data_IF_798589500962
#
_entry.id   IF_798589500962
#
_cell.length_a   1.000
_cell.length_b   1.000
_cell.length_c   1.000
_cell.angle_alpha   90.00
_cell.angle_beta   90.00
_cell.angle_gamma   90.00
#
_symmetry.space_group_name_H-M   'P 1'
#
loop_
_entity.id
_entity.type
_entity.pdbx_description
1 polymer ?
#
# COMPACT_ATOMS: atom_id res chain seq x y z
N UNK A 1 2.10 36.00 9.13
CA UNK A 1 3.02 35.11 8.53
C UNK A 1 2.25 34.35 7.21
N UNK A 2 1.75 34.47 6.16
CA UNK A 2 0.94 33.58 5.49
C UNK A 2 1.08 31.88 5.48
N UNK A 3 0.43 30.96 5.93
CA UNK A 3 1.28 29.64 6.06
C UNK A 3 1.08 29.00 4.10
N UNK A 4 1.87 28.53 3.38
CA UNK A 4 1.96 27.62 2.84
C UNK A 4 0.28 26.20 2.57
N UNK A 5 -0.38 26.38 1.94
CA UNK A 5 -0.96 25.46 1.95
C UNK A 5 -1.37 24.60 0.31
N UNK A 6 -1.16 23.14 0.05
CA UNK A 6 -1.56 22.20 -0.57
C UNK A 6 -2.71 21.44 -0.47
N UNK A 7 -3.58 21.25 -1.40
CA UNK A 7 -4.45 20.45 -1.27
C UNK A 7 -4.60 19.79 -2.53
N UNK A 8 -4.84 18.51 -2.72
CA UNK A 8 -4.53 17.48 -3.64
C UNK A 8 -5.42 16.20 -3.37
N UNK A 9 -5.68 15.07 -4.38
CA UNK A 9 -6.08 13.84 -4.45
C UNK A 9 -4.84 13.10 -4.39
N UNK A 10 -4.77 11.96 -3.67
CA UNK A 10 -3.67 10.83 -3.65
C UNK A 10 -4.11 9.73 -2.89
N UNK A 11 -3.59 8.46 -3.27
CA UNK A 11 -3.90 7.26 -2.51
C UNK A 11 -5.39 6.94 -2.39
N UNK A 12 -6.31 7.50 -3.05
CA UNK A 12 -7.96 7.44 -2.45
C UNK A 12 -8.27 8.08 -1.81
N UNK A 13 -7.63 9.00 -1.69
CA UNK A 13 -8.38 10.37 -0.66
C UNK A 13 -7.70 11.75 -1.04
N UNK A 14 -8.21 12.53 -0.36
CA UNK A 14 -7.87 14.11 -0.48
C UNK A 14 -7.18 14.35 0.92
N UNK A 15 -6.03 15.11 0.44
CA UNK A 15 -4.86 15.48 1.05
C UNK A 15 -4.39 16.76 1.50
N UNK A 16 -4.88 17.42 2.65
CA UNK A 16 -4.30 18.59 2.99
C UNK A 16 -2.63 18.95 3.65
N UNK A 17 -1.55 19.33 3.11
CA UNK A 17 -0.40 19.79 4.00
C UNK A 17 -0.09 20.86 3.88
N UNK A 18 0.22 22.00 5.36
CA UNK A 18 0.06 23.15 5.90
C UNK A 18 1.30 23.27 6.41
N UNK A 19 2.09 24.03 6.19
CA UNK A 19 3.29 24.58 6.01
C UNK A 19 3.62 26.36 6.82
N UNK A 20 4.15 26.53 7.79
CA UNK A 20 3.89 27.80 8.91
C UNK A 20 5.31 28.38 8.15
N UNK A 21 5.29 28.00 6.72
CA UNK A 21 6.62 28.98 6.25
C UNK A 21 6.12 29.47 4.81
N UNK A 22 6.77 30.59 4.71
CA UNK A 22 6.07 30.85 3.01
C UNK A 22 7.06 31.09 2.29
N UNK A 23 6.85 30.25 1.23
CA UNK A 23 7.48 29.93 0.04
C UNK A 23 7.29 30.79 -1.11
N UNK A 24 8.83 30.74 -2.23
CA UNK A 24 8.09 31.81 -3.11
C UNK A 24 7.50 30.58 -4.05
N UNK A 25 6.78 31.12 -5.51
CA UNK A 25 5.92 30.33 -6.31
C UNK A 25 6.88 29.21 -6.55
N UNK A 26 7.95 29.35 -7.27
CA UNK A 26 9.03 28.53 -7.39
C UNK A 26 9.12 27.19 -6.66
N UNK A 27 9.10 27.69 -5.54
CA UNK A 27 9.52 27.03 -3.83
C UNK A 27 8.57 25.66 -3.97
N UNK A 28 7.24 26.74 -3.87
CA UNK A 28 6.00 26.15 -3.74
C UNK A 28 5.49 24.88 -4.91
N UNK A 29 6.14 25.28 -6.37
CA UNK A 29 5.69 24.16 -7.34
C UNK A 29 6.68 22.66 -7.18
N UNK A 30 7.76 23.59 -7.10
CA UNK A 30 8.88 22.27 -6.58
C UNK A 30 8.75 21.27 -5.65
N UNK A 31 8.29 21.86 -4.54
CA UNK A 31 7.66 21.24 -3.15
C UNK A 31 6.75 19.98 -3.66
N UNK A 32 5.87 20.51 -4.35
CA UNK A 32 4.43 20.11 -4.72
C UNK A 32 4.97 19.30 -5.55
N UNK A 33 5.66 19.13 -6.79
CA UNK A 33 6.09 17.94 -7.44
C UNK A 33 7.00 17.02 -6.71
N UNK A 34 7.69 17.16 -5.95
CA UNK A 34 8.50 16.22 -4.94
C UNK A 34 7.79 15.57 -4.20
N UNK A 35 6.53 15.75 -3.61
CA UNK A 35 5.51 15.36 -2.64
C UNK A 35 4.39 14.49 -3.65
N UNK A 36 4.22 14.93 -4.98
CA UNK A 36 3.23 13.89 -5.46
C UNK A 36 4.47 12.81 -6.82
N UNK A 37 5.22 13.42 -6.68
CA UNK A 37 6.77 12.21 -7.43
C UNK A 37 6.90 10.81 -6.06
N UNK A 38 6.77 11.66 -4.75
CA UNK A 38 7.10 10.56 -3.72
C UNK A 38 5.56 9.73 -3.73
N UNK A 39 4.64 10.21 -3.85
CA UNK A 39 3.13 9.66 -3.98
C UNK A 39 3.60 8.44 -4.53
N UNK A 40 3.65 8.66 -6.30
CA UNK A 40 3.43 7.66 -7.41
C UNK A 40 4.06 7.25 -6.71
N UNK A 41 5.51 7.00 -6.59
CA UNK A 41 6.20 6.03 -6.16
C UNK A 41 5.92 5.09 -5.12
N UNK A 42 5.55 5.33 -4.07
CA UNK A 42 4.81 4.75 -3.15
C UNK A 42 3.45 3.93 -3.81
N UNK A 43 2.59 4.60 -4.43
CA UNK A 43 1.32 3.66 -4.78
C UNK A 43 1.75 3.16 -6.24
N UNK A 44 3.00 3.36 -6.56
CA UNK A 44 3.16 2.24 -7.81
C UNK A 44 3.68 0.90 -7.28
N UNK A 45 4.06 0.89 -5.67
CA UNK A 45 4.84 -0.10 -4.92
C UNK A 45 3.36 -0.92 -4.40
N UNK A 46 2.84 -0.20 -4.00
CA UNK A 46 1.87 -0.85 -2.87
C UNK A 46 0.21 -0.64 -3.44
N UNK A 47 0.07 -0.57 -4.25
CA UNK A 47 -1.46 -0.02 -4.55
C UNK A 47 -1.63 -1.52 -5.19
N UNK A 48 -2.93 -2.07 -4.54
CA UNK A 48 -4.04 -2.73 -4.92
C UNK A 48 -5.00 -2.61 -6.08
N UNK A 49 -5.21 -0.99 -6.63
CA UNK A 49 -5.81 -0.74 -7.36
C UNK A 49 -5.03 -0.54 -8.85
N UNK A 50 -3.84 -0.47 -8.92
CA UNK A 50 -2.96 -0.37 -10.14
C UNK A 50 -2.25 -1.77 -10.80
N UNK A 51 -2.93 -1.71 -11.73
CA UNK A 51 -2.43 -2.77 -12.82
C UNK A 51 -1.04 -3.07 -13.08
N UNK A 52 -0.62 -2.34 -12.89
CA UNK A 52 1.02 -1.89 -13.08
C UNK A 52 2.80 -1.90 -11.51
N UNK A 53 1.61 -2.21 -10.30
CA UNK A 53 2.22 -2.67 -8.94
C UNK A 53 2.36 -3.23 -8.76
N UNK A 54 3.60 -3.14 -8.03
CA UNK A 54 4.16 -4.62 -7.20
C UNK A 54 3.38 -5.42 -6.55
N UNK A 55 2.04 -4.76 -5.98
CA UNK A 55 1.46 -5.69 -5.43
C UNK A 55 0.71 -7.03 -6.43
N UNK A 56 0.19 -6.34 -7.27
CA UNK A 56 -0.18 -6.75 -8.56
C UNK A 56 0.71 -8.16 -9.21
N UNK A 57 1.67 -7.20 -9.19
CA UNK A 57 2.78 -8.57 -9.97
C UNK A 57 2.93 -9.74 -8.88
N UNK A 58 3.10 -9.03 -7.32
CA UNK A 58 3.20 -10.44 -6.61
C UNK A 58 1.97 -11.52 -6.10
N UNK A 59 0.44 -10.80 -6.40
CA UNK A 59 -0.22 -11.43 -6.69
C UNK A 59 -0.60 -12.68 -7.64
N UNK A 60 0.05 -12.85 -9.06
CA UNK A 60 0.39 -13.15 -9.87
C UNK A 60 0.49 -14.48 -10.22
N UNK A 61 1.80 -14.82 -9.13
CA UNK A 61 3.00 -15.91 -9.21
C UNK A 61 3.93 -15.98 -7.87
N UNK A 62 3.96 -17.31 -7.88
CA UNK A 62 5.18 -17.01 -6.73
C UNK A 62 6.61 -16.82 -7.41
N UNK A 63 7.39 -16.47 -6.22
CA UNK A 63 8.78 -16.18 -6.47
C UNK A 63 9.23 -15.37 -5.70
N UNK A 64 10.68 -14.81 -5.97
CA UNK A 64 11.81 -13.67 -5.00
C UNK A 64 11.42 -12.56 -5.98
N UNK A 65 11.01 -11.16 -5.36
CA UNK A 65 11.09 -9.95 -5.79
C UNK A 65 11.63 -9.17 -5.25
N UNK A 66 12.24 -8.13 -5.88
CA UNK A 66 12.87 -6.94 -5.16
C UNK A 66 12.09 -6.35 -4.11
N UNK A 67 12.51 -6.12 -3.11
CA UNK A 67 12.01 -5.21 -1.68
C UNK A 67 11.58 -3.63 -2.32
N UNK A 68 10.64 -2.73 -2.50
CA UNK A 68 10.90 -1.31 -2.93
C UNK A 68 11.52 -0.66 -1.73
N UNK A 69 11.79 0.47 -1.89
CA UNK A 69 12.04 1.22 -0.93
C UNK A 69 11.65 1.18 1.01
N UNK A 70 10.52 1.67 0.62
CA UNK A 70 9.38 1.47 1.56
C UNK A 70 9.26 0.22 1.71
N UNK A 71 9.37 -0.49 1.82
CA UNK A 71 8.97 -2.19 1.94
C UNK A 71 9.12 -2.89 3.61
N UNK A 72 10.86 -2.55 3.54
CA UNK A 72 11.22 -3.02 4.83
C UNK A 72 10.65 -2.62 6.55
N UNK A 73 10.33 -1.05 6.60
CA UNK A 73 9.88 -0.44 7.50
C UNK A 73 8.18 -1.18 7.50
N UNK A 74 7.30 -0.74 6.60
CA UNK A 74 6.13 -1.15 6.56
C UNK A 74 5.69 -2.51 6.64
N UNK A 75 6.54 -3.68 5.61
CA UNK A 75 6.42 -5.17 6.28
C UNK A 75 6.72 -5.52 7.79
N UNK A 76 7.89 -4.75 8.53
CA UNK A 76 8.12 -5.07 10.20
C UNK A 76 6.90 -4.59 10.89
N UNK A 77 6.40 -3.40 10.37
CA UNK A 77 5.20 -2.89 11.18
C UNK A 77 4.21 -3.71 11.02
N UNK A 78 3.77 -4.12 9.55
CA UNK A 78 2.84 -5.38 9.09
C UNK A 78 2.95 -6.40 9.95
N UNK A 79 4.28 -6.84 10.35
CA UNK A 79 4.63 -8.24 10.94
C UNK A 79 4.36 -7.88 12.71
N UNK A 80 4.61 -7.03 13.32
CA UNK A 80 4.16 -6.62 14.51
C UNK A 80 3.14 -6.45 14.90
N UNK A 81 2.07 -5.66 13.53
CA UNK A 81 0.79 -5.69 14.19
C UNK A 81 0.08 -7.59 14.34
N UNK A 82 0.83 -8.20 13.05
CA UNK A 82 0.11 -9.33 12.65
C UNK A 82 0.48 -10.49 14.29
N UNK A 83 1.63 -10.21 14.90
CA UNK A 83 2.12 -10.93 16.20
C UNK A 83 0.94 -10.54 17.75
N UNK A 84 0.56 -9.25 17.49
CA UNK A 84 0.00 -8.37 18.72
C UNK A 84 -1.32 -9.01 18.04
N UNK A 85 -1.76 -9.15 17.10
CA UNK A 85 -3.52 -9.24 17.03
C UNK A 85 -3.70 -11.03 16.69
N UNK A 86 -2.60 -11.82 16.51
CA UNK A 86 -2.27 -13.11 16.17
C UNK A 86 -3.25 -13.26 14.89
N UNK A 87 -2.92 -12.36 14.23
CA UNK A 87 -3.09 -12.55 12.93
C UNK A 87 -4.44 -11.64 12.26
N UNK A 88 -4.90 -11.19 13.32
CA UNK A 88 -6.67 -10.11 12.71
C UNK A 88 -5.93 -9.08 12.19
N UNK A 89 -4.61 -8.52 11.90
CA UNK A 89 -4.06 -7.52 11.58
C UNK A 89 -3.16 -7.88 10.19
N UNK A 90 -3.43 -8.17 9.41
CA UNK A 90 -2.56 -8.66 8.11
C UNK A 90 -2.47 -8.09 6.67
N UNK A 91 -1.09 -8.21 5.89
CA UNK A 91 -1.39 -7.32 4.77
C UNK A 91 -2.10 -8.65 3.90
N UNK A 92 -2.28 -9.47 4.21
CA UNK A 92 -2.84 -10.94 3.30
C UNK A 92 -4.40 -10.77 2.94
N UNK A 93 -5.24 -9.82 3.17
CA UNK A 93 -6.39 -9.66 3.41
C UNK A 93 -6.94 -8.91 2.18
N UNK A 94 -5.98 -9.04 1.16
CA UNK A 94 -6.46 -8.09 -0.32
C UNK A 94 -7.79 -9.30 -0.50
N UNK A 95 -7.47 -10.34 -0.72
CA UNK A 95 -7.99 -11.09 -1.96
C UNK A 95 -9.77 -11.26 -1.51
N UNK A 96 -9.76 -11.05 0.74
CA UNK A 96 -11.03 -11.29 1.04
C UNK A 96 -11.83 -9.83 1.17
N UNK A 97 -10.79 -8.51 0.81
CA UNK A 97 -11.75 -7.45 0.04
C UNK A 97 -12.14 -7.35 -0.80
N UNK A 98 -11.28 -8.41 -2.03
CA UNK A 98 -11.89 -8.48 -2.99
C UNK A 98 -13.46 -9.00 -2.94
N UNK A 99 -13.21 -9.97 -2.67
CA UNK A 99 -14.05 -11.76 -2.46
C UNK A 99 -15.40 -10.82 -1.46
N UNK A 100 -15.26 -10.17 -0.83
CA UNK A 100 -16.57 -8.86 -0.04
C UNK A 100 -16.88 -7.78 -1.07
N UNK A 101 -16.28 -7.67 -2.20
CA UNK A 101 -16.55 -6.70 -3.23
C UNK A 101 -16.37 -5.14 -2.98
N UNK A 102 -15.42 -5.21 -2.37
CA UNK A 102 -14.12 -3.86 -1.91
C UNK A 102 -12.79 -4.39 -3.24
N UNK A 103 -13.23 -4.47 -4.63
CA UNK A 103 -12.59 -4.60 -5.79
C UNK A 103 -12.08 -3.40 -6.20
N UNK A 104 -11.25 -3.51 -7.13
CA UNK A 104 -10.72 -2.19 -8.03
C UNK A 104 -11.59 -1.74 -8.69
N UNK A 105 -12.93 -1.68 -8.98
CA UNK A 105 -14.30 -1.24 -9.43
C UNK A 105 -15.37 -0.63 -8.21
N UNK A 106 -14.59 -0.81 -7.26
CA UNK A 106 -15.56 -0.67 -6.36
C UNK A 106 -17.22 -1.24 -6.29
N UNK A 107 -17.30 -2.84 -6.93
CA UNK A 107 -18.33 -3.29 -6.78
C UNK A 107 -19.68 -2.74 -5.75
N UNK A 108 -19.51 -3.16 -4.34
CA UNK A 108 -19.60 -3.44 -3.44
C UNK A 108 -20.71 -4.41 -3.09
N UNK A 109 -20.22 -5.60 -4.23
CA UNK A 109 -20.90 -6.87 -4.43
C UNK A 109 -20.37 -8.08 -3.63
N UNK A 110 -20.24 -8.53 -2.35
CA UNK A 110 -19.99 -9.83 -2.30
C UNK A 110 -19.77 -11.10 -3.28
N UNK A 111 -18.91 -11.88 -3.27
CA UNK A 111 -19.17 -13.23 -3.78
C UNK A 111 -20.23 -13.73 -3.05
N UNK A 112 -20.75 -15.24 -3.12
CA UNK A 112 -20.99 -16.20 -2.35
C UNK A 112 -19.94 -16.84 -1.55
N UNK A 113 -18.99 -16.59 -2.00
CA UNK A 113 -17.92 -17.23 -0.98
C UNK A 113 -16.83 -16.41 -0.97
N UNK A 114 -16.05 -16.08 0.49
CA UNK A 114 -15.50 -15.21 0.71
C UNK A 114 -14.10 -16.16 1.39
N UNK A 115 -13.04 -16.01 0.65
CA UNK A 115 -11.68 -16.54 1.08
C UNK A 115 -11.04 -15.62 2.09
N UNK A 116 -10.64 -16.50 2.84
CA UNK A 116 -9.85 -16.40 4.15
C UNK A 116 -8.50 -16.04 3.86
N UNK A 117 -8.11 -14.77 5.01
CA UNK A 117 -6.46 -14.54 4.45
C UNK A 117 -5.67 -15.90 5.07
N UNK A 118 -4.35 -15.57 4.23
CA UNK A 118 -3.35 -16.78 4.96
C UNK A 118 -2.97 -16.90 5.10
N UNK A 119 -2.35 -17.14 6.33
CA UNK A 119 -1.09 -17.08 7.52
C UNK A 119 -0.07 -16.83 7.21
N UNK A 120 0.68 -15.38 7.61
CA UNK A 120 1.87 -14.91 7.28
C UNK A 120 3.21 -15.90 6.71
N UNK A 121 3.38 -17.00 7.44
CA UNK A 121 4.41 -17.45 7.21
C UNK A 121 4.68 -18.59 5.96
N UNK A 122 3.19 -18.98 5.58
CA UNK A 122 2.41 -19.93 4.81
C UNK A 122 2.46 -19.13 3.64
N UNK A 123 2.31 -17.72 3.19
CA UNK A 123 1.90 -16.49 2.28
C UNK A 123 3.85 -15.98 1.58
N UNK A 124 4.16 -16.03 2.71
CA UNK A 124 5.16 -14.92 1.98
C UNK A 124 6.20 -14.96 3.31
N UNK A 125 7.43 -14.80 3.04
CA UNK A 125 8.62 -14.44 3.71
C UNK A 125 9.41 -12.90 3.47
N UNK A 126 10.14 -12.19 4.04
CA UNK A 126 10.57 -10.72 4.07
C UNK A 126 12.10 -11.49 4.82
N UNK A 127 12.99 -10.62 3.56
CA UNK A 127 14.30 -10.87 3.57
C UNK A 127 14.58 -9.31 3.99
N UNK A 128 15.86 -8.84 3.66
CA UNK A 128 16.18 -7.93 4.06
C UNK A 128 15.82 -6.67 2.71
N UNK A 129 16.31 -7.89 1.65
CA UNK A 129 15.98 -6.88 -0.06
C UNK A 129 15.12 -7.12 -0.93
N UNK A 130 14.44 -8.46 -0.28
CA UNK A 130 13.75 -9.15 -1.23
C UNK A 130 12.12 -9.66 -0.63
N UNK A 131 11.52 -9.64 -1.14
CA UNK A 131 10.31 -10.91 -1.15
C UNK A 131 10.16 -12.12 -1.65
N UNK A 132 10.25 -12.78 -0.99
CA UNK A 132 9.92 -14.17 -1.44
C UNK A 132 8.08 -14.71 -0.98
N UNK A 133 7.25 -14.42 -2.37
CA UNK A 133 5.83 -15.40 -2.57
C UNK A 133 5.84 -16.78 -2.39
N UNK A 134 5.67 -17.39 -1.95
CA UNK A 134 5.69 -18.79 -1.39
C UNK A 134 3.89 -19.22 -2.02
N UNK A 135 3.00 -18.64 -1.63
CA UNK A 135 1.73 -18.69 -2.95
C UNK A 135 1.52 -17.23 -2.80
N UNK A 136 0.90 -17.19 -4.32
CA UNK A 136 0.25 -15.84 -5.22
C UNK A 136 -1.01 -15.89 -3.85
N UNK A 137 -0.82 -14.37 -3.55
CA UNK A 137 -1.88 -13.51 -3.08
C UNK A 137 -1.54 -12.00 -3.13
N UNK A 138 -2.92 -11.62 -3.08
CA UNK A 138 -3.15 -10.11 -3.29
C UNK A 138 -2.44 -9.44 -1.88
N UNK A 139 -1.80 -9.12 -1.56
CA UNK A 139 -1.62 -8.31 -0.68
C UNK A 139 -2.72 -6.07 -0.40
N UNK A 140 -2.70 -6.30 0.53
CA UNK A 140 -3.54 -4.83 0.61
C UNK A 140 -2.76 -4.34 1.78
N UNK A 141 -2.05 -2.76 1.82
CA UNK A 141 -1.51 -1.81 2.54
C UNK A 141 -1.96 -0.50 3.47
N UNK A 142 -3.21 -0.77 2.86
CA UNK A 142 -4.23 0.10 3.24
C UNK A 142 -4.76 0.55 4.92
N UNK A 143 -4.31 0.15 5.86
CA UNK A 143 -3.95 -0.37 7.48
C UNK A 143 -2.84 0.63 7.87
N UNK A 144 -1.74 0.45 6.84
CA UNK A 144 -0.78 1.48 7.49
C UNK A 144 0.32 2.02 6.46
N UNK A 145 -0.37 1.80 5.25
CA UNK A 145 0.98 2.40 4.60
C UNK A 145 0.22 3.62 4.07
#
# INVERSE_FOLDING_TARGET
MSACEFVFEAIGTRWKISIDQELSPTGRTALLDTILARIERFDRSFSRFRDDSDVTRWSRASGTYPLPEDAAPLFALYRALYDATGGAVTPLIGQTLVDAGYDARYSLKPKERISSPLAWDDAIEVGHESLVVKRPSLLDFGAAG
#
